data_IF_424781737987
#
_entry.id   IF_424781737987
#
_cell.length_a   1.000
_cell.length_b   1.000
_cell.length_c   1.000
_cell.angle_alpha   90.00
_cell.angle_beta   90.00
_cell.angle_gamma   90.00
#
_symmetry.space_group_name_H-M   'P 1'
#
loop_
_entity.id
_entity.type
_entity.pdbx_description
1 polymer ?
#
# COMPACT_ATOMS: atom_id res chain seq x y z
N UNK A 1 -10.97 1.99 21.85
CA UNK A 1 -10.96 3.47 21.80
C UNK A 1 -10.11 4.56 20.92
N UNK A 2 -8.99 4.39 20.89
CA UNK A 2 -8.09 4.53 19.51
C UNK A 2 -7.84 5.02 18.66
N UNK A 3 -8.75 3.69 17.62
CA UNK A 3 -8.58 3.38 16.51
C UNK A 3 -10.10 4.36 16.32
N UNK A 4 -11.20 4.46 16.68
CA UNK A 4 -12.38 5.52 16.37
C UNK A 4 -12.03 6.82 16.60
N UNK A 5 -11.24 7.18 17.51
CA UNK A 5 -11.21 8.83 17.66
C UNK A 5 -10.18 9.21 16.84
N UNK A 6 -9.59 8.05 16.19
CA UNK A 6 -8.26 8.65 14.55
C UNK A 6 -9.16 8.79 13.49
N UNK A 7 -10.40 7.66 13.16
CA UNK A 7 -11.29 7.87 12.07
C UNK A 7 -12.16 8.99 12.12
N UNK A 8 -12.75 9.89 13.00
CA UNK A 8 -13.40 10.75 12.99
C UNK A 8 -12.03 11.87 12.85
N UNK A 9 -10.90 11.98 12.93
CA UNK A 9 -10.17 12.99 12.70
C UNK A 9 -10.08 12.74 11.06
N UNK A 10 -10.03 11.70 10.74
CA UNK A 10 -9.46 11.17 9.54
C UNK A 10 -10.74 11.98 8.15
N UNK A 11 -12.34 11.41 8.84
CA UNK A 11 -13.27 11.82 8.24
C UNK A 11 -13.58 13.51 8.11
N UNK A 12 -13.23 13.98 9.22
CA UNK A 12 -13.63 15.57 9.42
C UNK A 12 -12.31 16.65 8.48
N UNK A 13 -11.10 15.77 8.99
CA UNK A 13 -10.00 16.52 7.50
C UNK A 13 -10.17 16.30 6.44
N UNK A 14 -10.53 15.61 5.89
CA UNK A 14 -10.65 15.07 4.51
C UNK A 14 -11.52 16.08 3.55
N UNK A 15 -12.14 16.86 4.15
CA UNK A 15 -12.43 17.86 3.36
C UNK A 15 -12.12 19.42 3.58
N UNK A 16 -11.24 19.17 4.48
CA UNK A 16 -10.21 20.70 4.69
C UNK A 16 -9.27 21.06 3.58
N UNK A 17 -8.73 19.27 2.96
CA UNK A 17 -7.66 19.13 2.18
C UNK A 17 -8.00 20.65 0.95
N UNK A 18 -9.35 20.72 0.59
CA UNK A 18 -9.66 20.65 -0.72
C UNK A 18 -9.34 23.01 -0.24
N UNK A 19 -9.28 23.26 1.17
CA UNK A 19 -8.97 24.47 1.21
C UNK A 19 -7.36 24.83 1.90
N UNK A 20 -7.06 24.07 1.71
CA UNK A 20 -5.09 24.45 2.18
C UNK A 20 -4.45 24.91 0.91
N UNK A 21 -4.08 26.32 0.77
CA UNK A 21 -3.69 27.18 0.09
C UNK A 21 -1.80 27.29 -0.44
N UNK A 22 -1.20 26.58 1.03
CA UNK A 22 0.16 26.09 0.96
C UNK A 22 0.25 24.73 0.02
N UNK A 23 1.33 24.32 -0.72
CA UNK A 23 1.63 23.17 -1.74
C UNK A 23 2.22 22.08 -0.23
N UNK A 24 0.97 21.00 0.00
CA UNK A 24 1.16 20.52 1.16
C UNK A 24 2.30 19.54 0.96
N UNK A 25 2.39 19.12 -0.37
CA UNK A 25 3.48 17.91 -0.85
C UNK A 25 4.88 18.04 -0.56
N UNK A 26 5.08 19.02 -0.47
CA UNK A 26 6.41 19.44 0.24
C UNK A 26 6.30 18.88 1.52
N UNK A 27 6.13 19.84 2.59
CA UNK A 27 5.94 20.06 3.76
C UNK A 27 4.93 18.98 4.74
N UNK A 28 3.98 18.41 4.09
CA UNK A 28 3.69 17.47 4.86
C UNK A 28 3.63 15.82 4.33
N UNK A 29 3.18 15.59 3.01
CA UNK A 29 2.90 14.29 2.34
C UNK A 29 4.18 13.58 2.09
N UNK A 30 5.22 14.31 1.63
CA UNK A 30 6.55 13.60 1.23
C UNK A 30 7.05 13.14 2.71
N UNK A 31 7.42 13.75 3.77
CA UNK A 31 7.69 13.59 4.83
C UNK A 31 6.81 12.58 5.51
N UNK A 32 6.08 12.61 4.96
CA UNK A 32 4.87 11.18 5.85
C UNK A 32 4.95 10.20 5.40
N UNK A 33 5.12 10.73 3.82
CA UNK A 33 5.70 8.99 3.35
C UNK A 33 6.85 8.20 3.14
N UNK A 34 7.64 9.22 3.42
CA UNK A 34 9.56 8.94 4.05
C UNK A 34 9.25 8.08 5.26
N UNK A 35 8.41 8.91 6.63
CA UNK A 35 8.46 8.48 7.92
C UNK A 35 7.68 6.72 7.10
N UNK A 36 6.51 6.59 6.91
CA UNK A 36 5.68 5.09 6.47
C UNK A 36 6.80 4.26 6.05
N UNK A 37 7.33 4.77 4.89
CA UNK A 37 8.64 3.74 4.35
C UNK A 37 9.90 3.14 5.42
N UNK A 38 10.37 4.30 6.23
CA UNK A 38 10.91 4.13 7.26
C UNK A 38 10.65 2.94 8.14
N UNK A 39 10.02 2.97 8.55
CA UNK A 39 8.84 2.27 9.51
C UNK A 39 8.22 0.53 8.70
N UNK A 40 8.12 0.51 7.75
CA UNK A 40 8.23 -0.69 6.64
C UNK A 40 9.27 -1.22 6.59
N UNK A 41 10.55 -0.47 6.64
CA UNK A 41 11.80 -0.84 6.34
C UNK A 41 12.08 -1.54 7.69
N UNK A 42 12.21 -1.08 9.34
CA UNK A 42 12.66 -1.48 9.92
C UNK A 42 11.70 -2.73 10.60
N UNK A 43 10.16 -2.76 10.37
CA UNK A 43 9.47 -3.92 10.16
C UNK A 43 9.74 -4.68 9.78
N UNK A 44 10.29 -4.79 9.02
CA UNK A 44 10.36 -5.89 7.59
C UNK A 44 12.19 -6.45 8.21
N UNK A 45 13.12 -5.29 7.87
CA UNK A 45 14.10 -6.29 8.90
C UNK A 45 14.45 -7.17 10.37
N UNK A 46 12.84 -6.57 11.12
CA UNK A 46 12.83 -7.14 12.52
C UNK A 46 12.02 -8.62 11.84
N UNK A 47 11.19 -8.65 10.81
CA UNK A 47 10.53 -9.93 10.25
C UNK A 47 11.65 -11.31 9.81
N UNK A 48 12.68 -10.39 8.82
CA UNK A 48 13.63 -11.11 8.59
C UNK A 48 14.27 -11.79 9.21
N UNK A 49 15.13 -10.53 10.80
CA UNK A 49 15.54 -11.47 11.88
C UNK A 49 15.52 -12.51 12.28
N UNK A 50 13.89 -11.81 12.78
CA UNK A 50 13.18 -13.22 13.27
C UNK A 50 13.00 -14.41 12.44
N UNK A 51 12.98 -14.72 11.70
CA UNK A 51 13.12 -15.83 10.52
C UNK A 51 14.41 -16.56 10.74
N UNK A 52 15.46 -15.61 10.96
CA UNK A 52 17.37 -16.02 11.11
C UNK A 52 17.29 -16.77 12.23
N UNK A 53 16.79 -15.75 13.57
CA UNK A 53 17.35 -16.35 14.40
C UNK A 53 16.02 -15.98 15.62
N UNK A 54 15.23 -17.38 15.68
CA UNK A 54 14.03 -17.29 16.25
C UNK A 54 14.25 -16.99 18.11
N UNK A 55 15.77 -17.66 18.86
CA UNK A 55 15.39 -17.80 20.34
C UNK A 55 15.42 -16.07 20.71
N UNK A 56 16.30 -14.92 19.51
CA UNK A 56 16.50 -13.28 20.54
C UNK A 56 15.64 -12.38 19.94
N UNK A 57 14.48 -13.67 19.30
CA UNK A 57 13.02 -12.29 18.45
C UNK A 57 11.96 -12.17 19.41
N UNK A 58 11.50 -10.79 19.86
CA UNK A 58 10.46 -10.60 20.52
C UNK A 58 8.76 -10.84 19.73
N UNK A 59 8.28 -11.93 19.71
CA UNK A 59 7.41 -11.80 18.45
C UNK A 59 6.12 -11.11 19.22
N UNK A 60 6.26 -10.45 20.29
CA UNK A 60 5.12 -9.41 20.41
C UNK A 60 5.56 -7.97 20.13
N UNK A 61 6.66 -7.43 20.50
CA UNK A 61 7.44 -6.24 18.98
C UNK A 61 6.98 -6.46 17.89
N UNK A 62 7.11 -7.73 17.24
CA UNK A 62 7.26 -7.66 15.59
C UNK A 62 5.86 -7.80 15.29
N UNK A 63 5.14 -8.28 16.32
CA UNK A 63 3.41 -8.03 15.72
C UNK A 63 2.92 -6.87 15.82
N UNK A 64 3.63 -5.83 17.03
CA UNK A 64 3.20 -4.51 17.84
C UNK A 64 3.25 -3.51 16.43
N UNK A 65 4.80 -3.60 15.93
CA UNK A 65 5.41 -2.73 14.69
C UNK A 65 4.59 -2.82 13.88
N UNK A 66 4.13 -4.22 13.13
CA UNK A 66 3.12 -4.56 11.63
C UNK A 66 2.03 -3.46 12.11
N UNK A 67 1.70 -3.99 13.15
CA UNK A 67 -0.29 -3.51 13.41
C UNK A 67 0.11 -1.77 13.33
N UNK A 68 0.56 -1.26 14.20
CA UNK A 68 0.96 0.33 13.82
C UNK A 68 1.51 0.81 12.16
N UNK A 69 2.57 0.24 11.80
CA UNK A 69 2.17 0.30 10.01
C UNK A 69 1.49 0.35 9.78
N UNK A 70 0.37 -0.84 9.61
CA UNK A 70 -0.67 -0.95 8.91
C UNK A 70 -1.69 0.13 9.90
N UNK A 71 -2.15 0.42 10.79
CA UNK A 71 -2.53 1.85 11.16
C UNK A 71 -1.97 2.81 10.57
N UNK A 72 -0.59 3.67 10.48
CA UNK A 72 -0.65 4.40 10.29
C UNK A 72 -0.68 4.88 8.43
N UNK A 73 -0.59 3.67 7.65
CA UNK A 73 -0.90 3.62 6.09
C UNK A 73 -2.21 4.02 6.00
N UNK A 74 -3.32 3.00 6.96
CA UNK A 74 -4.33 3.07 6.17
C UNK A 74 -5.16 4.26 6.92
N UNK A 75 -4.44 5.39 7.81
CA UNK A 75 -4.77 6.90 8.27
C UNK A 75 -4.45 7.86 6.67
N UNK A 76 -2.53 7.60 6.58
CA UNK A 76 -2.12 8.59 5.46
C UNK A 76 -2.83 8.36 3.86
N UNK A 77 -2.99 6.41 3.77
CA UNK A 77 -3.20 6.56 2.11
C UNK A 77 -4.52 7.12 1.44
N UNK A 78 -6.04 7.19 2.20
CA UNK A 78 -7.11 7.42 1.90
C UNK A 78 -6.32 9.18 1.37
N UNK A 79 -5.74 9.57 2.64
CA UNK A 79 -5.74 11.30 2.51
C UNK A 79 -4.80 11.66 0.89
N UNK A 80 -3.54 10.81 1.19
CA UNK A 80 -2.86 10.91 0.07
C UNK A 80 -3.95 10.32 -1.71
N UNK A 81 -4.28 9.40 -1.71
CA UNK A 81 -5.07 9.00 -3.06
C UNK A 81 -5.91 10.32 -3.12
N UNK A 82 -6.79 10.49 -2.16
CA UNK A 82 -7.94 12.21 -2.65
C UNK A 82 -7.04 13.57 -2.84
N UNK A 83 -5.91 13.60 -2.47
CA UNK A 83 -5.04 14.46 -3.04
C UNK A 83 -4.21 14.17 -4.22
N UNK A 84 -3.68 13.54 -4.88
CA UNK A 84 -3.35 12.89 -5.90
C UNK A 84 -4.75 13.33 -6.72
N UNK A 85 -5.72 12.86 -6.82
CA UNK A 85 -7.01 12.81 -7.37
C UNK A 85 -7.42 14.03 -7.86
N UNK A 86 -7.15 14.78 -6.72
CA UNK A 86 -7.44 16.53 -6.89
C UNK A 86 -6.45 16.88 -7.81
N UNK A 87 -5.24 16.95 -7.54
CA UNK A 87 -4.18 17.95 -8.16
C UNK A 87 -3.10 16.99 -9.20
N UNK A 88 -4.13 16.07 -9.76
CA UNK A 88 -3.63 14.93 -10.96
C UNK A 88 -3.28 15.56 -12.07
N UNK A 89 -3.82 16.24 -12.56
CA UNK A 89 -3.54 17.10 -13.50
C UNK A 89 -2.50 18.34 -13.89
N UNK A 90 -1.81 18.68 -12.51
CA UNK A 90 -1.05 19.33 -12.08
C UNK A 90 0.37 18.52 -12.24
N UNK A 91 -0.27 17.66 -11.37
CA UNK A 91 1.09 16.52 -10.94
C UNK A 91 1.86 16.02 -12.48
N UNK A 92 0.63 15.84 -13.77
CA UNK A 92 0.69 15.05 -15.25
C UNK A 92 1.66 16.12 -15.46
N UNK A 93 1.06 17.60 -15.76
CA UNK A 93 1.47 18.43 -16.75
C UNK A 93 2.94 19.16 -16.31
N UNK A 94 3.05 19.51 -14.40
CA UNK A 94 4.46 19.90 -14.46
C UNK A 94 4.49 18.70 -13.41
N UNK A 95 5.52 18.01 -13.49
CA UNK A 95 5.91 17.30 -12.49
C UNK A 95 6.99 17.55 -11.67
N UNK A 96 7.23 17.31 -10.20
CA UNK A 96 7.92 17.42 -9.48
C UNK A 96 8.72 16.69 -8.58
N UNK A 97 9.99 16.97 -7.91
CA UNK A 97 10.66 15.66 -7.27
C UNK A 97 10.11 15.60 -5.99
N UNK A 98 9.31 16.27 -5.67
CA UNK A 98 8.23 16.00 -4.22
C UNK A 98 6.94 15.20 -4.67
N UNK A 99 6.63 15.31 -5.99
CA UNK A 99 5.53 14.05 -6.32
C UNK A 99 6.20 13.00 -6.47
N UNK A 100 7.10 13.14 -7.35
CA UNK A 100 7.93 11.82 -7.82
C UNK A 100 8.53 10.83 -6.33
N UNK A 101 8.90 11.89 -5.60
CA UNK A 101 9.18 11.02 -4.07
C UNK A 101 8.17 10.63 -3.36
N UNK A 102 6.98 10.82 -3.71
CA UNK A 102 5.75 10.84 -2.84
C UNK A 102 5.52 9.29 -3.51
N UNK A 103 5.60 9.15 -4.66
CA UNK A 103 5.17 7.45 -5.23
C UNK A 103 5.92 6.80 -5.00
N UNK A 104 7.56 7.25 -5.19
CA UNK A 104 8.88 6.33 -4.68
C UNK A 104 8.55 5.95 -3.32
N UNK A 105 8.18 6.49 -2.31
CA UNK A 105 8.09 6.09 -0.89
C UNK A 105 6.72 5.13 -0.87
N UNK A 106 6.19 5.20 -1.66
CA UNK A 106 4.47 4.31 -1.68
C UNK A 106 5.03 3.04 -2.31
N UNK A 107 5.67 3.34 -3.80
CA UNK A 107 5.91 2.00 -4.31
C UNK A 107 6.59 1.10 -3.13
N UNK A 108 8.11 1.83 -2.79
CA UNK A 108 8.37 0.84 -1.56
C UNK A 108 7.96 0.30 -0.71
N UNK A 109 6.88 0.83 0.03
CA UNK A 109 5.75 0.26 0.82
C UNK A 109 4.99 -0.67 0.17
N UNK A 110 4.89 -0.76 -0.99
CA UNK A 110 4.11 -1.56 -1.73
C UNK A 110 5.06 -3.14 -2.01
N UNK A 111 6.42 -2.72 -2.19
CA UNK A 111 6.95 -3.86 -2.42
C UNK A 111 7.71 -4.26 -0.63
N UNK A 112 7.53 -3.71 0.15
CA UNK A 112 7.75 -3.96 1.46
C UNK A 112 6.63 -4.92 1.70
N UNK A 113 5.29 -4.54 1.77
CA UNK A 113 4.15 -5.18 1.99
C UNK A 113 3.92 -6.66 0.90
N UNK A 114 4.40 -6.59 -0.46
CA UNK A 114 4.20 -7.83 -0.70
C UNK A 114 4.89 -9.05 -0.68
N UNK A 115 6.11 -8.87 0.11
CA UNK A 115 7.23 -9.72 0.63
C UNK A 115 6.52 -10.16 1.91
N UNK A 116 6.14 -9.24 2.56
CA UNK A 116 6.34 -9.54 4.19
C UNK A 116 4.94 -9.72 4.46
N UNK A 117 5.17 -11.46 5.20
CA UNK A 117 3.61 -12.28 5.23
C UNK A 117 3.26 -11.46 6.69
N UNK A 118 3.95 -10.74 7.55
CA UNK A 118 3.26 -10.24 8.60
C UNK A 118 2.56 -9.37 8.25
N UNK A 119 3.25 -7.95 7.81
CA UNK A 119 2.47 -6.83 6.97
C UNK A 119 0.87 -7.33 6.32
N UNK A 120 0.67 -8.37 5.45
CA UNK A 120 -0.24 -9.10 4.90
C UNK A 120 -1.04 -9.73 6.16
N UNK A 121 -0.66 -10.12 7.11
CA UNK A 121 -1.72 -10.36 8.19
C UNK A 121 -2.15 -9.74 8.97
N UNK A 122 -1.37 -8.45 8.97
CA UNK A 122 -2.03 -7.78 9.96
C UNK A 122 -3.07 -6.55 9.37
N UNK A 123 -2.76 -6.18 7.81
CA UNK A 123 -3.51 -5.83 6.90
C UNK A 123 -4.84 -6.30 7.00
N UNK A 124 -5.00 -7.52 7.11
CA UNK A 124 -6.10 -8.89 6.93
C UNK A 124 -7.12 -8.39 8.28
N UNK A 125 -6.11 -8.56 9.25
CA UNK A 125 -6.65 -7.96 10.72
C UNK A 125 -7.42 -6.96 11.03
N UNK A 126 -6.49 -5.52 10.72
CA UNK A 126 -7.13 -4.66 10.47
C UNK A 126 -8.61 -4.28 9.99
N UNK A 127 -8.75 -4.53 8.72
CA UNK A 127 -9.84 -4.61 7.90
C UNK A 127 -10.78 -5.66 8.53
N UNK A 128 -10.42 -6.62 9.24
CA UNK A 128 -11.85 -7.33 9.50
C UNK A 128 -12.15 -6.85 11.26
N UNK A 129 -11.44 -6.14 11.74
CA UNK A 129 -11.43 -5.26 13.13
C UNK A 129 -12.56 -3.74 12.25
N UNK A 130 -12.39 -3.21 11.64
CA UNK A 130 -12.84 -2.41 10.82
C UNK A 130 -14.20 -3.22 10.02
N UNK A 131 -14.45 -3.75 9.99
CA UNK A 131 -15.80 -4.21 9.63
C UNK A 131 -16.93 -4.73 10.54
N UNK A 132 -16.30 -5.01 12.12
CA UNK A 132 -16.51 -5.58 13.16
C UNK A 132 -16.93 -3.94 13.69
N UNK A 133 -16.50 -3.27 13.53
CA UNK A 133 -16.64 -1.96 14.60
C UNK A 133 -17.61 -1.47 13.82
N UNK A 134 -17.84 -1.17 12.79
CA UNK A 134 -18.57 -0.45 11.51
C UNK A 134 -20.34 -1.52 11.98
N UNK A 135 -19.82 -2.74 11.73
CA UNK A 135 -21.19 -3.81 12.16
C UNK A 135 -21.90 -3.30 13.54
N UNK A 136 -20.73 -2.45 14.48
CA UNK A 136 -21.42 -2.40 15.89
C UNK A 136 -22.15 -1.37 15.71
N UNK A 137 -21.57 -0.17 15.13
CA UNK A 137 -22.12 1.33 15.26
C UNK A 137 -23.24 1.29 14.57
N UNK A 138 -23.39 0.42 13.50
CA UNK A 138 -24.61 0.54 12.42
C UNK A 138 -25.63 -0.12 12.86
N UNK A 139 -26.33 -0.46 14.22
CA UNK A 139 -27.31 -0.74 14.66
C UNK A 139 -27.82 -2.34 14.42
N UNK A 140 -26.59 -3.23 14.01
CA UNK A 140 -26.92 -5.35 13.57
C UNK A 140 -26.97 -5.69 15.14
N UNK A 141 -28.18 -6.38 15.11
CA UNK A 141 -28.57 -7.26 16.45
C UNK A 141 -27.14 -8.11 16.63
N UNK A 142 -26.54 -7.97 17.74
CA UNK A 142 -25.53 -8.79 18.42
C UNK A 142 -25.83 -10.02 18.76
N UNK A 143 -26.04 -11.30 17.68
CA UNK A 143 -25.90 -12.60 18.12
C UNK A 143 -24.99 -12.76 19.02
N UNK A 144 -25.02 -13.12 20.40
CA UNK A 144 -23.82 -13.56 21.40
C UNK A 144 -23.98 -15.16 21.21
N UNK A 145 -22.52 -15.30 21.35
CA UNK A 145 -22.53 -16.76 21.69
C UNK A 145 -22.08 -17.95 20.62
N UNK A 146 -22.15 -18.78 21.26
CA UNK A 146 -21.89 -20.19 19.87
C UNK A 146 -22.45 -19.96 18.43
N UNK A 147 -23.24 -19.51 18.73
CA UNK A 147 -24.21 -19.00 16.98
C UNK A 147 -23.19 -18.42 16.40
N UNK A 148 -22.46 -16.58 17.22
CA UNK A 148 -21.71 -16.32 16.26
C UNK A 148 -20.40 -16.85 15.89
N UNK A 149 -19.96 -18.18 16.53
CA UNK A 149 -18.70 -19.31 16.30
C UNK A 149 -18.96 -19.93 15.04
N UNK A 150 -20.31 -20.16 15.22
CA UNK A 150 -21.27 -21.59 14.07
C UNK A 150 -20.92 -20.49 12.74
N UNK A 151 -21.52 -19.10 12.79
CA UNK A 151 -21.49 -18.10 11.50
C UNK A 151 -20.08 -18.05 10.81
N UNK A 152 -19.33 -17.61 11.80
CA UNK A 152 -17.96 -17.47 11.52
C UNK A 152 -17.69 -18.57 10.69
N UNK A 153 -17.85 -19.60 11.62
CA UNK A 153 -17.10 -21.08 10.65
C UNK A 153 -17.75 -21.49 9.35
N UNK A 154 -19.01 -20.99 9.54
CA UNK A 154 -19.89 -21.36 7.72
C UNK A 154 -19.14 -20.05 6.86
N UNK A 155 -18.87 -19.07 7.17
CA UNK A 155 -18.54 -18.26 6.46
C UNK A 155 -16.59 -18.31 5.81
N UNK A 156 -16.20 -18.93 6.96
CA UNK A 156 -15.14 -19.68 6.56
C UNK A 156 -14.82 -20.66 5.59
N UNK A 157 -15.78 -21.63 5.49
CA UNK A 157 -16.00 -22.70 4.23
C UNK A 157 -16.88 -21.95 3.25
N UNK A 158 -17.78 -21.12 3.15
CA UNK A 158 -18.42 -20.90 1.70
C UNK A 158 -17.50 -20.11 1.34
N UNK A 159 -16.90 -18.77 1.88
CA UNK A 159 -15.39 -18.30 1.23
C UNK A 159 -14.48 -18.73 0.07
N UNK A 160 -14.75 -20.23 0.32
CA UNK A 160 -13.47 -21.42 -0.64
C UNK A 160 -13.31 -20.50 -2.25
N UNK A 161 -13.84 -19.78 -2.38
CA UNK A 161 -13.95 -19.49 -3.89
C UNK A 161 -12.77 -18.43 -3.73
N UNK A 162 -11.46 -18.73 -4.60
CA UNK A 162 -10.36 -18.23 -4.71
C UNK A 162 -10.00 -16.57 -5.09
N UNK A 163 -11.13 -15.59 -3.96
CA UNK A 163 -11.15 -14.23 -4.67
C UNK A 163 -9.61 -14.30 -3.63
N UNK A 164 -8.56 -13.49 -4.36
CA UNK A 164 -7.47 -12.98 -3.97
C UNK A 164 -7.79 -12.09 -2.81
N UNK A 165 -7.64 -12.69 -1.48
CA UNK A 165 -7.52 -11.97 -0.18
C UNK A 165 -7.02 -10.64 0.43
N UNK A 166 -5.99 -10.19 -0.70
CA UNK A 166 -5.41 -8.97 -0.84
C UNK A 166 -6.08 -8.21 -1.82
N UNK A 167 -7.13 -8.64 -2.76
CA UNK A 167 -7.46 -7.77 -4.01
C UNK A 167 -7.94 -6.19 -3.14
N UNK A 168 -8.68 -6.18 -2.21
CA UNK A 168 -9.23 -4.74 -1.78
C UNK A 168 -8.23 -4.63 -0.78
N UNK A 169 -7.03 -4.33 -0.56
CA UNK A 169 -5.67 -4.04 -0.04
C UNK A 169 -5.54 -2.09 -0.16
N UNK A 170 -5.47 -1.35 0.80
CA UNK A 170 -5.25 -0.14 0.55
C UNK A 170 -3.82 0.29 -0.20
N UNK A 171 -3.01 -1.11 0.23
CA UNK A 171 -1.96 -0.67 -0.60
C UNK A 171 -1.99 -0.72 -1.89
N UNK A 172 -2.47 -1.22 -2.45
CA UNK A 172 -2.70 -1.63 -3.90
C UNK A 172 -3.00 -0.80 -4.65
N UNK A 173 -4.30 -0.04 -3.40
CA UNK A 173 -5.61 0.77 -4.33
C UNK A 173 -4.69 1.98 -4.26
N UNK A 174 -3.86 2.69 -3.51
CA UNK A 174 -3.35 3.38 -3.35
C UNK A 174 -1.77 3.61 -4.06
N UNK A 175 -1.31 2.54 -4.50
CA UNK A 175 -0.12 2.33 -5.62
C UNK A 175 -0.50 2.73 -7.54
N UNK A 176 -1.75 1.77 -7.46
CA UNK A 176 -2.73 1.75 -8.95
C UNK A 176 -2.89 3.43 -9.27
N UNK A 177 -3.49 3.87 -8.01
CA UNK A 177 -3.64 5.41 -8.51
C UNK A 177 -2.87 6.55 -8.53
N UNK A 178 -1.77 6.20 -8.35
CA UNK A 178 -0.31 7.06 -8.20
C UNK A 178 0.30 6.59 -9.88
N UNK A 179 0.62 5.48 -10.16
CA UNK A 179 1.25 4.54 -10.79
C UNK A 179 1.13 5.99 -11.88
N UNK A 180 -0.02 6.52 -12.54
CA UNK A 180 0.44 7.06 -13.81
C UNK A 180 1.14 8.55 -13.60
N UNK A 181 0.84 9.15 -12.50
CA UNK A 181 2.14 10.34 -11.61
C UNK A 181 3.87 9.30 -11.78
N UNK A 182 3.79 7.70 -11.31
CA UNK A 182 5.49 7.83 -11.58
C UNK A 182 5.44 7.22 -12.39
N UNK A 183 4.68 7.22 -13.67
CA UNK A 183 4.78 6.76 -15.02
C UNK A 183 5.42 7.60 -15.98
N UNK A 184 4.95 9.08 -15.71
CA UNK A 184 4.85 10.65 -16.28
C UNK A 184 6.52 10.85 -16.26
N UNK A 185 7.67 9.81 -15.77
CA UNK A 185 8.83 10.01 -15.61
C UNK A 185 10.01 9.76 -16.81
N UNK A 186 8.80 8.49 -16.98
CA UNK A 186 9.82 7.99 -18.24
C UNK A 186 9.25 8.27 -19.22
N UNK A 187 10.81 8.37 -20.45
CA UNK A 187 10.28 8.47 -22.09
C UNK A 187 9.02 7.34 -22.07
N UNK A 188 9.04 7.79 -23.95
CA UNK A 188 8.50 6.70 -24.48
C UNK A 188 8.41 5.19 -25.06
N UNK A 189 9.91 5.40 -24.77
CA UNK A 189 10.81 4.16 -25.47
C UNK A 189 10.97 3.26 -23.46
N UNK A 190 10.86 3.64 -22.32
CA UNK A 190 10.87 3.12 -21.26
C UNK A 190 9.48 2.60 -20.98
N UNK A 191 8.37 3.22 -21.52
CA UNK A 191 7.23 2.81 -21.22
C UNK A 191 6.72 1.68 -22.06
N UNK A 192 7.16 1.87 -23.56
CA UNK A 192 7.21 0.62 -24.23
C UNK A 192 7.73 -0.59 -23.45
N UNK A 193 8.86 -1.10 -23.11
CA UNK A 193 9.59 -1.75 -22.15
C UNK A 193 8.33 -2.25 -21.05
N UNK A 194 8.47 -0.86 -20.34
CA UNK A 194 7.50 -1.45 -19.39
C UNK A 194 6.09 -2.35 -19.79
N UNK A 195 5.60 -1.92 -21.25
CA UNK A 195 4.04 -2.83 -21.16
C UNK A 195 4.71 -3.79 -22.02
N UNK A 196 5.68 -4.09 -22.44
CA UNK A 196 6.42 -5.89 -23.02
C UNK A 196 5.95 -6.80 -21.44
N UNK A 197 7.14 -5.61 -20.40
CA UNK A 197 7.30 -6.73 -18.81
C UNK A 197 5.55 -7.29 -18.31
N UNK A 198 4.66 -5.79 -18.73
CA UNK A 198 3.56 -6.38 -18.16
C UNK A 198 2.98 -7.38 -18.91
N UNK A 199 2.71 -7.22 -20.48
CA UNK A 199 2.31 -8.27 -21.07
C UNK A 199 2.69 -9.72 -20.60
N UNK A 200 4.57 -10.07 -21.08
CA UNK A 200 4.73 -11.37 -19.74
C UNK A 200 4.92 -11.72 -18.60
N UNK A 201 4.24 -10.28 -17.81
CA UNK A 201 4.15 -10.79 -16.20
C UNK A 201 2.37 -11.79 -17.07
N UNK A 202 1.13 -11.03 -17.45
CA UNK A 202 0.28 -11.28 -17.73
C UNK A 202 0.32 -12.98 -18.32
N UNK A 203 1.22 -13.35 -19.25
CA UNK A 203 1.64 -14.26 -20.04
C UNK A 203 2.11 -15.33 -18.83
N UNK A 204 2.46 -15.12 -17.66
CA UNK A 204 3.11 -16.53 -16.58
C UNK A 204 4.39 -16.62 -17.31
N UNK A 205 5.24 -15.61 -17.84
CA UNK A 205 6.76 -15.72 -18.11
C UNK A 205 7.59 -15.85 -17.18
N UNK A 206 8.57 -16.60 -16.88
CA UNK A 206 9.28 -16.78 -15.46
C UNK A 206 9.91 -15.16 -15.29
N UNK A 207 10.19 -15.06 -14.17
CA UNK A 207 10.18 -13.41 -13.60
C UNK A 207 11.75 -13.18 -14.05
N UNK A 208 12.43 -14.57 -13.97
CA UNK A 208 13.55 -14.40 -13.93
C UNK A 208 14.19 -13.74 -15.50
N UNK A 209 13.54 -14.69 -16.63
CA UNK A 209 13.32 -14.21 -17.80
C UNK A 209 12.71 -12.50 -18.66
N UNK A 210 12.42 -12.36 -17.65
CA UNK A 210 11.65 -10.81 -17.71
C UNK A 210 12.93 -10.00 -17.06
N UNK A 211 12.98 -10.11 -15.78
CA UNK A 211 14.38 -9.26 -15.05
C UNK A 211 15.67 -9.45 -16.49
N UNK A 212 16.12 -10.38 -17.34
CA UNK A 212 16.94 -10.65 -18.27
C UNK A 212 16.28 -9.71 -19.37
N UNK A 213 15.26 -9.79 -19.80
CA UNK A 213 14.84 -8.89 -20.58
C UNK A 213 14.62 -7.32 -20.27
N UNK A 214 14.42 -7.06 -18.97
CA UNK A 214 14.49 -5.37 -18.51
C UNK A 214 16.09 -5.29 -18.85
N UNK A 215 17.25 -5.69 -18.36
CA UNK A 215 18.76 -5.83 -18.26
C UNK A 215 19.01 -5.59 -20.12
N UNK A 216 18.35 -6.31 -20.63
CA UNK A 216 19.33 -6.27 -21.96
C UNK A 216 18.41 -5.07 -23.07
N UNK A 217 17.22 -4.09 -22.51
CA UNK A 217 16.96 -3.49 -23.08
C UNK A 217 17.08 -2.28 -22.31
N UNK A 218 17.78 -2.34 -21.09
CA UNK A 218 18.38 -1.36 -20.65
C UNK A 218 19.47 -1.12 -20.73
N UNK A 219 20.55 -1.87 -21.12
CA UNK A 219 21.84 -1.74 -21.22
C UNK A 219 22.21 -1.53 -22.69
N UNK A 220 21.12 -1.38 -23.71
CA UNK A 220 21.42 -0.75 -25.19
C UNK A 220 21.74 0.64 -24.83
N UNK A 221 23.39 1.55 -25.23
CA UNK A 221 23.17 2.94 -24.99
C UNK A 221 22.46 3.20 -25.96
N UNK A 222 21.25 4.22 -25.52
CA UNK A 222 20.97 5.27 -26.70
C UNK A 222 21.73 6.02 -27.97
N UNK A 223 21.35 5.11 -28.90
CA UNK A 223 22.22 5.51 -29.94
C UNK A 223 21.67 7.20 -29.89
N UNK A 224 22.60 7.72 -29.74
CA UNK A 224 22.81 9.08 -30.05
C UNK A 224 22.92 9.33 -31.73
N UNK A 225 21.50 9.22 -32.14
CA UNK A 225 21.49 9.35 -33.77
C UNK A 225 22.35 11.50 -33.57
N UNK A 226 23.33 11.23 -34.08
CA UNK A 226 23.45 12.49 -34.92
C UNK A 226 22.85 13.84 -35.90
#
# INVERSE_FOLDING_TARGET
MSSLIFLSILVFAVPLIQHVTCDPVKDYLLPIAERLRKMGEKAYKEEERQRTHPDDADEGTVAEDNARLVRDVYAFFPILMKYTDLHRAKWLKTPTWESDGVYENVAVIFKIWSLSQHFKREELNYQAQFEEDLAMVGGGEMKTGKAAIAERKKKRREGQAKKDKHANSIVIACLKRLLPVGLNVFGGRELDIVQQCKEKFLARENEEKIREFIRELLEIPVQVCF
#
